data_IF_156635430815
#
_entry.id   IF_156635430815
#
_cell.length_a   1.000
_cell.length_b   1.000
_cell.length_c   1.000
_cell.angle_alpha   90.00
_cell.angle_beta   90.00
_cell.angle_gamma   90.00
#
_symmetry.space_group_name_H-M   'P 1'
#
loop_
_entity.id
_entity.type
_entity.pdbx_description
1 polymer ?
#
# COMPACT_ATOMS: atom_id res chain seq x y z
N UNK A 1 3.02 25.22 8.44
CA UNK A 1 2.23 23.71 7.86
C UNK A 1 3.31 24.07 6.78
N UNK A 2 4.28 22.72 6.59
CA UNK A 2 4.75 22.31 4.99
C UNK A 2 3.84 22.56 4.06
N UNK A 3 3.29 23.44 3.08
CA UNK A 3 2.79 23.42 1.93
C UNK A 3 2.87 22.55 1.27
N UNK A 4 4.30 21.08 1.34
CA UNK A 4 4.35 19.68 0.42
C UNK A 4 3.09 19.03 1.43
N UNK A 5 2.96 19.16 2.12
CA UNK A 5 2.76 17.96 2.90
C UNK A 5 0.89 18.05 3.24
N UNK A 6 0.46 17.51 2.20
CA UNK A 6 -1.19 17.50 2.34
C UNK A 6 -1.66 15.86 2.61
N UNK A 7 -3.32 15.72 2.58
CA UNK A 7 -4.17 14.73 2.74
C UNK A 7 -3.40 13.32 1.87
N UNK A 8 -2.78 13.25 1.16
CA UNK A 8 -2.02 11.91 0.30
C UNK A 8 -0.71 11.69 1.34
N UNK A 9 -0.48 12.70 2.35
CA UNK A 9 -0.10 11.57 3.40
C UNK A 9 -0.33 10.27 4.12
N UNK A 10 -1.36 10.78 4.78
CA UNK A 10 -2.59 10.02 5.57
C UNK A 10 -2.86 8.61 4.06
N UNK A 11 -3.32 9.26 2.95
CA UNK A 11 -3.31 7.88 1.52
C UNK A 11 -2.15 6.96 1.63
N UNK A 12 -0.85 7.53 1.65
CA UNK A 12 0.69 6.77 2.07
C UNK A 12 0.66 5.90 3.20
N UNK A 13 0.06 6.42 3.86
CA UNK A 13 0.17 5.89 5.05
C UNK A 13 -0.62 4.52 5.79
N UNK A 14 -1.88 4.73 5.29
CA UNK A 14 -3.15 3.85 4.83
C UNK A 14 -2.54 2.73 4.16
N UNK A 15 -1.92 3.33 2.74
CA UNK A 15 -1.07 1.71 1.77
C UNK A 15 -0.59 0.94 2.66
N UNK A 16 0.47 1.69 3.98
CA UNK A 16 1.82 1.39 4.17
C UNK A 16 0.76 -0.20 5.64
N UNK A 17 -0.24 0.68 5.88
CA UNK A 17 -1.07 -0.24 6.37
C UNK A 17 -1.43 -1.87 5.98
N UNK A 18 -2.04 -1.33 5.18
CA UNK A 18 -3.06 -2.48 3.73
C UNK A 18 -1.63 -3.16 3.72
N UNK A 19 -0.64 -2.89 2.56
CA UNK A 19 0.66 -3.51 2.62
C UNK A 19 0.85 -4.67 3.66
N UNK A 20 0.79 -4.34 4.95
CA UNK A 20 1.51 -4.72 6.18
C UNK A 20 0.52 -6.13 6.50
N UNK A 21 -0.94 -5.61 6.33
CA UNK A 21 -2.39 -6.82 6.42
C UNK A 21 -2.18 -7.72 5.33
N UNK A 22 -1.38 -7.44 3.84
CA UNK A 22 -1.46 -8.49 2.68
C UNK A 22 -0.32 -9.58 2.84
N UNK A 23 1.05 -8.83 3.31
CA UNK A 23 2.24 -9.57 3.53
C UNK A 23 2.37 -10.14 4.43
N UNK A 24 2.46 -9.88 5.69
CA UNK A 24 2.96 -9.52 6.98
C UNK A 24 4.42 -8.61 7.07
N UNK A 25 4.10 -7.78 5.52
CA UNK A 25 6.11 -7.26 6.05
C UNK A 25 5.57 -5.78 6.08
N UNK A 26 6.52 -5.07 6.50
CA UNK A 26 6.35 -3.79 6.74
C UNK A 26 6.83 -2.94 5.22
N UNK A 27 6.92 -2.05 4.50
CA UNK A 27 6.69 -1.78 3.04
C UNK A 27 7.85 -0.91 2.87
N UNK A 28 8.78 -0.20 4.15
CA UNK A 28 9.68 -0.02 5.00
C UNK A 28 10.52 0.02 6.04
N UNK A 29 11.64 -0.57 5.97
CA UNK A 29 12.60 -0.86 7.04
C UNK A 29 14.16 -0.50 7.16
N UNK A 30 14.34 -0.88 8.64
CA UNK A 30 15.56 -0.06 9.11
C UNK A 30 15.62 -0.62 10.30
N UNK A 31 17.13 -0.70 10.98
CA UNK A 31 17.35 -1.33 12.55
C UNK A 31 17.24 -0.13 13.40
N UNK A 32 17.14 1.21 12.38
CA UNK A 32 17.53 2.76 13.18
C UNK A 32 16.31 3.52 12.44
N UNK A 33 16.09 4.55 13.11
CA UNK A 33 14.54 5.70 13.20
C UNK A 33 15.69 6.22 10.79
N UNK A 34 16.71 7.17 11.15
CA UNK A 34 17.17 7.22 9.83
C UNK A 34 17.24 6.59 8.51
N UNK A 35 17.11 4.79 8.83
CA UNK A 35 17.00 4.32 7.68
C UNK A 35 15.91 4.06 7.67
N UNK A 36 15.38 3.54 8.34
CA UNK A 36 13.43 3.52 8.30
C UNK A 36 13.18 4.98 7.21
N UNK A 37 13.59 6.21 7.41
CA UNK A 37 12.89 7.42 7.03
C UNK A 37 13.41 7.45 5.74
N UNK A 38 15.08 6.80 5.40
CA UNK A 38 15.76 6.78 4.26
C UNK A 38 14.46 5.69 3.39
N UNK A 39 14.51 4.62 4.04
CA UNK A 39 13.53 3.43 3.10
C UNK A 39 12.33 4.24 2.72
N UNK A 40 11.41 4.26 3.50
CA UNK A 40 10.26 5.63 3.00
C UNK A 40 10.64 6.34 1.96
N UNK A 41 11.39 7.34 1.84
CA UNK A 41 11.91 7.84 1.02
C UNK A 41 11.94 7.42 -0.51
N UNK A 42 12.68 6.12 -0.35
CA UNK A 42 13.67 5.77 -1.38
C UNK A 42 13.33 4.53 -1.99
N UNK A 43 12.99 3.60 -1.43
CA UNK A 43 12.56 2.18 -1.31
C UNK A 43 11.50 2.13 -1.69
N UNK A 44 11.05 0.97 -3.13
CA UNK A 44 9.65 0.69 -3.70
C UNK A 44 9.55 -0.82 -2.92
N UNK A 45 8.70 -1.32 -2.38
CA UNK A 45 8.47 -2.38 -1.70
C UNK A 45 8.19 -3.40 -2.78
N UNK A 46 8.06 -4.79 -2.93
CA UNK A 46 7.99 -5.80 -4.00
C UNK A 46 6.22 -5.83 -3.78
N UNK A 47 5.87 -6.43 -4.48
CA UNK A 47 4.23 -6.49 -4.63
C UNK A 47 3.64 -7.45 -3.55
N UNK A 48 2.71 -6.97 -3.05
CA UNK A 48 2.50 -8.19 -1.73
C UNK A 48 1.99 -9.45 -2.27
N UNK A 49 1.72 -9.52 -3.79
CA UNK A 49 1.26 -11.04 -4.42
C UNK A 49 2.40 -11.76 -4.88
N UNK A 50 3.78 -11.10 -4.47
CA UNK A 50 5.14 -11.63 -4.69
C UNK A 50 5.69 -12.62 -3.32
N UNK A 51 5.30 -12.12 -2.27
CA UNK A 51 6.21 -11.60 -1.14
C UNK A 51 4.74 -12.37 -0.32
N UNK A 52 3.38 -12.64 -0.41
CA UNK A 52 2.75 -12.86 0.72
C UNK A 52 2.92 -14.99 0.31
N UNK A 53 2.54 -15.64 1.82
CA UNK A 53 2.59 -16.67 1.63
C UNK A 53 0.86 -17.12 1.40
N UNK A 54 0.41 -16.40 1.77
CA UNK A 54 -0.99 -16.28 1.31
C UNK A 54 -1.66 -16.06 0.26
N UNK A 55 -2.57 -16.05 -0.71
CA UNK A 55 -3.48 -15.57 -1.72
C UNK A 55 -3.71 -14.02 -1.72
N UNK A 56 -3.52 -13.05 -1.92
CA UNK A 56 -3.49 -11.56 -2.06
C UNK A 56 -4.26 -11.41 -3.41
N UNK A 57 -6.09 -10.99 -3.45
CA UNK A 57 -6.34 -10.16 -4.51
C UNK A 57 -5.62 -9.39 -4.75
N UNK A 58 -5.38 -9.39 -6.74
CA UNK A 58 -4.55 -8.41 -7.33
C UNK A 58 -5.12 -7.36 -7.08
N UNK A 59 -6.42 -6.70 -7.57
CA UNK A 59 -6.58 -5.30 -6.84
C UNK A 59 -6.33 -4.70 -5.28
N UNK A 60 -6.49 -5.79 -4.71
CA UNK A 60 -5.98 -4.91 -3.43
C UNK A 60 -4.80 -4.54 -3.60
N UNK A 61 -3.20 -5.70 -3.68
CA UNK A 61 -2.04 -5.38 -4.31
C UNK A 61 -2.00 -3.79 -4.96
N UNK A 62 -2.57 -3.97 -5.89
CA UNK A 62 -2.68 -2.33 -6.67
C UNK A 62 -2.81 -1.22 -5.82
N UNK A 63 -3.92 -1.52 -5.42
CA UNK A 63 -4.24 -0.34 -4.39
C UNK A 63 -3.10 0.08 -3.55
N UNK A 64 -2.49 -0.99 -2.65
CA UNK A 64 -1.64 -0.60 -1.80
C UNK A 64 -0.26 -0.38 -2.24
N UNK A 65 0.15 -0.65 -3.66
CA UNK A 65 1.54 -0.23 -4.15
C UNK A 65 1.16 1.27 -4.82
N UNK A 66 0.38 1.83 -5.45
CA UNK A 66 -0.63 3.42 -5.74
C UNK A 66 0.15 3.95 -4.86
N UNK A 67 -0.46 3.70 -3.16
CA UNK A 67 -0.64 4.23 -2.26
C UNK A 67 0.69 4.76 -1.95
N UNK A 68 1.46 3.74 -1.66
CA UNK A 68 3.12 3.66 -1.66
C UNK A 68 3.77 4.69 -2.17
N UNK A 69 3.73 4.96 -3.86
CA UNK A 69 4.38 5.48 -4.48
C UNK A 69 5.20 6.91 -3.79
N UNK A 70 6.24 6.89 -4.15
CA UNK A 70 6.69 7.85 -3.63
C UNK A 70 6.80 9.46 -3.77
N UNK A 71 6.31 9.56 -5.61
CA UNK A 71 5.53 10.53 -5.87
C UNK A 71 4.18 10.82 -4.89
N UNK A 72 3.90 11.67 -4.75
CA UNK A 72 2.28 12.00 -4.55
C UNK A 72 1.29 12.23 -5.34
N UNK A 73 2.14 12.71 -6.55
CA UNK A 73 1.13 13.12 -7.81
C UNK A 73 0.46 11.74 -8.34
N UNK A 74 1.39 10.67 -7.95
CA UNK A 74 1.27 9.48 -8.63
C UNK A 74 0.23 8.36 -7.92
N UNK A 75 0.02 8.73 -6.25
CA UNK A 75 -0.67 8.68 -5.35
C UNK A 75 -2.27 8.53 -5.76
N UNK A 76 -3.17 7.76 -5.19
CA UNK A 76 -4.53 8.18 -5.36
C UNK A 76 -4.63 9.92 -4.75
N UNK A 77 -5.31 10.82 -5.74
CA UNK A 77 -5.64 12.03 -5.50
C UNK A 77 -6.67 13.00 -4.29
N UNK A 78 -7.70 12.01 -3.68
CA UNK A 78 -8.70 11.51 -2.61
C UNK A 78 -8.64 10.34 -1.93
N UNK A 79 -9.35 10.42 -1.02
CA UNK A 79 -9.59 9.04 -0.20
C UNK A 79 -10.85 8.33 -0.85
N UNK A 80 -11.83 9.44 -1.33
CA UNK A 80 -12.90 8.83 -2.21
C UNK A 80 -12.28 7.43 -3.40
N UNK A 81 -11.45 7.92 -4.11
CA UNK A 81 -10.50 7.08 -4.95
C UNK A 81 -10.24 5.93 -4.85
N UNK A 82 -9.91 5.93 -3.22
CA UNK A 82 -9.20 4.17 -2.93
C UNK A 82 -10.11 4.00 -2.39
N UNK A 83 -11.27 4.25 -1.85
CA UNK A 83 -12.35 3.56 -1.63
C UNK A 83 -13.23 2.84 -2.03
N UNK A 84 -13.46 3.73 -3.58
CA UNK A 84 -14.15 3.08 -4.70
C UNK A 84 -13.64 1.43 -5.59
N UNK A 85 -12.33 1.42 -5.16
CA UNK A 85 -11.14 0.64 -5.70
C UNK A 85 -11.76 -0.71 -4.38
N UNK A 86 -11.39 -0.59 -3.10
CA UNK A 86 -11.68 -1.31 -2.26
C UNK A 86 -13.10 -1.97 -1.88
N UNK A 87 -14.25 -1.27 -2.75
CA UNK A 87 -15.47 -1.76 -2.64
C UNK A 87 -15.78 -2.31 -3.83
N UNK A 88 -14.85 -2.60 -4.41
CA UNK A 88 -15.33 -3.14 -5.53
C UNK A 88 -14.93 -5.03 -5.21
N UNK A 89 -15.42 -5.84 -6.45
CA UNK A 89 -15.57 -7.27 -5.85
C UNK A 89 -14.56 -8.15 -6.08
N UNK A 90 -13.05 -7.79 -5.10
CA UNK A 90 -12.30 -8.69 -5.01
C UNK A 90 -12.40 -9.78 -3.70
N UNK A 91 -13.26 -9.77 -3.22
CA UNK A 91 -13.88 -11.19 -2.35
C UNK A 91 -14.09 -12.32 -2.92
N UNK A 92 -14.35 -12.44 -4.03
CA UNK A 92 -14.47 -12.75 -5.65
C UNK A 92 -13.08 -14.09 -5.89
N UNK A 93 -12.14 -13.01 -6.02
CA UNK A 93 -10.66 -13.97 -5.64
C UNK A 93 -10.47 -14.82 -4.70
N UNK A 94 -10.39 -14.62 -3.25
CA UNK A 94 -10.49 -15.66 -2.31
C UNK A 94 -11.39 -16.83 -2.39
N UNK A 95 -12.53 -16.22 -3.02
CA UNK A 95 -14.04 -17.86 -2.48
C UNK A 95 -13.33 -18.80 -3.65
N UNK A 96 -12.44 -18.39 -5.03
CA UNK A 96 -11.92 -19.63 -5.74
C UNK A 96 -11.21 -20.48 -5.03
N UNK A 97 -10.33 -20.28 -3.77
CA UNK A 97 -9.29 -20.63 -3.26
C UNK A 97 -9.62 -21.59 -1.79
N UNK A 98 -10.94 -21.51 -1.36
CA UNK A 98 -11.45 -21.92 -0.45
C UNK A 98 -12.19 -23.57 -0.54
N UNK A 99 -12.66 -23.92 -1.54
CA UNK A 99 -13.57 -24.56 -2.65
C UNK A 99 -12.53 -26.04 -3.06
#
# INVERSE_FOLDING_TARGET
LDPSIDHRTDIFSLGAVLYEILCGNKPAAGEKMHEVVESVLNDQPPEATEVSSQVVPRLLDDVAMKCLSKNPADRFQSMEEMVILLQQNWQTELSRFTS
#
